data_IF_957726275178
#
_entry.id   IF_957726275178
#
_cell.length_a   1.000
_cell.length_b   1.000
_cell.length_c   1.000
_cell.angle_alpha   90.00
_cell.angle_beta   90.00
_cell.angle_gamma   90.00
#
_symmetry.space_group_name_H-M   'P 1'
#
loop_
_entity.id
_entity.type
_entity.pdbx_description
1 polymer ?
#
# COMPACT_ATOMS: atom_id res chain seq x y z
N UNK A 1 -2.60 7.38 -16.96
CA UNK A 1 -1.87 6.11 -16.26
C UNK A 1 -3.10 4.95 -16.56
N UNK A 2 -4.14 5.44 -15.09
CA UNK A 2 -5.40 4.64 -15.41
C UNK A 2 -5.37 3.34 -14.23
N UNK A 3 -3.96 3.76 -13.22
CA UNK A 3 -3.84 2.87 -12.38
C UNK A 3 -4.64 2.38 -11.26
N UNK A 4 -3.93 1.08 -11.35
CA UNK A 4 -5.04 0.43 -9.64
C UNK A 4 -4.40 0.46 -8.63
N UNK A 5 -5.16 -0.38 -7.42
CA UNK A 5 -4.04 -0.45 -6.12
C UNK A 5 -2.95 -1.29 -6.29
N UNK A 6 -3.13 -2.40 -7.18
CA UNK A 6 -2.31 -3.48 -7.59
C UNK A 6 -1.47 -3.03 -8.23
N UNK A 7 -1.85 -2.05 -9.22
CA UNK A 7 0.07 -1.05 -9.67
C UNK A 7 0.62 -0.29 -8.92
N UNK A 8 0.29 0.61 -8.02
CA UNK A 8 0.80 1.30 -7.21
C UNK A 8 1.09 0.35 -6.05
N UNK A 9 0.81 -0.59 -5.70
CA UNK A 9 0.94 -1.29 -4.27
C UNK A 9 2.41 -1.98 -4.51
N UNK A 10 2.62 -2.75 -6.01
CA UNK A 10 3.85 -3.86 -6.27
C UNK A 10 4.66 -2.99 -7.10
N UNK A 11 4.12 -1.31 -7.16
CA UNK A 11 5.70 -0.72 -7.49
C UNK A 11 6.40 -0.30 -5.99
N UNK A 12 7.76 -0.87 -6.14
CA UNK A 12 9.05 -0.93 -4.74
C UNK A 12 9.10 0.74 -4.71
N UNK A 13 8.78 1.31 -3.73
CA UNK A 13 9.26 2.58 -3.35
C UNK A 13 10.35 2.31 -2.21
N UNK A 14 11.30 3.54 -2.61
CA UNK A 14 12.40 3.20 -1.52
C UNK A 14 12.02 3.64 -0.63
N UNK A 15 12.62 2.59 0.29
CA UNK A 15 12.69 2.87 2.17
C UNK A 15 13.91 3.33 2.74
N UNK A 16 14.09 4.16 4.04
CA UNK A 16 12.79 4.73 4.85
C UNK A 16 13.05 6.38 3.73
N UNK A 17 11.16 6.29 3.34
CA UNK A 17 10.70 7.69 2.85
C UNK A 17 10.06 8.08 3.51
N UNK A 18 9.38 9.08 2.93
CA UNK A 18 7.69 9.92 2.85
C UNK A 18 6.78 9.11 1.74
N UNK A 19 7.77 9.13 0.72
CA UNK A 19 6.96 8.87 -0.88
C UNK A 19 6.40 7.16 -0.54
N UNK A 20 7.17 6.15 0.21
CA UNK A 20 6.59 5.12 0.53
C UNK A 20 5.24 4.87 1.17
N UNK A 21 4.42 5.83 1.30
CA UNK A 21 3.05 5.79 2.42
C UNK A 21 2.35 6.01 0.76
N UNK A 22 2.63 5.92 -0.14
CA UNK A 22 1.65 5.89 -1.49
C UNK A 22 1.45 4.63 -1.59
N UNK A 23 2.79 3.69 -1.68
CA UNK A 23 2.31 2.26 -2.18
C UNK A 23 1.62 1.30 -0.76
N UNK A 24 2.14 1.99 0.41
CA UNK A 24 1.91 1.34 1.39
C UNK A 24 0.13 1.81 1.39
N UNK A 25 -0.66 2.98 1.25
CA UNK A 25 -1.73 3.31 1.22
C UNK A 25 -3.02 2.30 -0.06
N UNK A 26 -1.95 1.92 -1.12
CA UNK A 26 -2.60 1.03 -1.74
C UNK A 26 -2.47 -0.61 -1.18
N UNK A 27 -1.07 -0.78 -0.87
CA UNK A 27 -1.56 -2.34 0.30
C UNK A 27 -2.62 -2.34 1.11
N UNK A 28 -2.92 -1.19 1.32
CA UNK A 28 -3.93 -1.39 2.71
C UNK A 28 -5.16 -1.23 1.95
N UNK A 29 -5.43 -0.82 0.83
CA UNK A 29 -7.03 -1.04 0.12
C UNK A 29 -6.81 -2.37 -0.17
N UNK A 30 -6.09 -2.63 -0.81
CA UNK A 30 -5.89 -4.24 -1.27
C UNK A 30 -5.87 -5.33 0.04
N UNK A 31 -5.73 -4.74 1.13
CA UNK A 31 -5.76 -5.00 2.06
C UNK A 31 -4.48 -6.41 2.86
N UNK A 32 -3.25 -6.16 1.43
CA UNK A 32 -1.84 -6.43 2.10
C UNK A 32 -1.20 -6.33 2.77
N UNK A 33 -0.78 -4.98 3.21
CA UNK A 33 -0.52 -4.17 4.08
C UNK A 33 -0.22 -4.83 5.31
N UNK A 34 1.43 -5.11 5.67
CA UNK A 34 1.92 -6.04 7.02
C UNK A 34 2.29 -4.66 7.55
N UNK A 35 2.25 -3.29 7.40
CA UNK A 35 3.01 -1.92 8.18
C UNK A 35 2.08 -1.94 9.46
N UNK A 36 0.62 -2.32 9.17
CA UNK A 36 -0.48 -1.68 10.08
C UNK A 36 -1.22 -2.59 10.56
N UNK A 37 -1.60 -2.53 11.64
CA UNK A 37 -2.79 -4.03 12.41
C UNK A 37 -3.96 -4.30 11.04
N UNK A 38 -4.31 -5.87 11.05
CA UNK A 38 -5.17 -5.68 9.78
C UNK A 38 -6.71 -5.19 10.48
N UNK A 39 -7.49 -5.02 9.47
CA UNK A 39 -8.28 -4.13 9.62
C UNK A 39 -9.62 -5.67 10.24
N UNK A 40 -10.22 -4.23 11.63
CA UNK A 40 -11.21 -5.36 12.55
C UNK A 40 -12.82 -5.81 11.59
N UNK A 41 -12.62 -7.15 11.31
CA UNK A 41 -13.75 -7.71 11.13
C UNK A 41 -14.43 -7.18 11.60
N UNK A 42 -15.98 -7.09 10.77
CA UNK A 42 -17.05 -6.96 11.33
C UNK A 42 -17.83 -7.94 11.88
#
# INVERSE_FOLDING_TARGET
>A
MGCDGTDIGKTIHPHPTLGESIGMAAEVYEGVCTDLPPPRKR
#
